data_IF_297968613610
#
_entry.id   IF_297968613610
#
_cell.length_a   1.000
_cell.length_b   1.000
_cell.length_c   1.000
_cell.angle_alpha   90.00
_cell.angle_beta   90.00
_cell.angle_gamma   90.00
#
_symmetry.space_group_name_H-M   'P 1'
#
loop_
_entity.id
_entity.type
_entity.pdbx_description
1 polymer ?
#
# COMPACT_ATOMS: atom_id res chain seq x y z
N UNK A 1 13.05 -10.36 -9.06
CA UNK A 1 12.96 -9.12 -10.72
C UNK A 1 11.57 -8.59 -10.26
N UNK A 2 11.24 -7.40 -9.72
CA UNK A 2 11.89 -6.36 -9.03
C UNK A 2 11.05 -5.99 -7.55
N UNK A 3 10.93 -6.11 -6.50
CA UNK A 3 10.42 -5.59 -5.69
C UNK A 3 11.16 -4.36 -5.49
N UNK A 4 10.72 -3.13 -5.83
CA UNK A 4 11.39 -2.10 -5.84
C UNK A 4 11.13 -1.09 -4.38
N UNK A 5 12.10 -1.35 -3.54
CA UNK A 5 11.56 0.30 -2.17
C UNK A 5 11.23 1.36 -3.10
N UNK A 6 10.19 2.11 -2.83
CA UNK A 6 10.03 3.60 -3.60
C UNK A 6 10.12 4.52 -2.62
N UNK A 7 10.05 4.12 -1.00
CA UNK A 7 10.30 5.44 -0.13
C UNK A 7 9.90 4.74 1.19
N UNK A 8 11.22 5.03 2.27
CA UNK A 8 10.69 4.72 3.83
C UNK A 8 10.95 6.18 4.44
N UNK A 9 9.68 5.69 5.99
CA UNK A 9 9.95 7.04 7.00
C UNK A 9 10.28 6.13 8.23
N UNK A 10 10.83 6.72 8.94
CA UNK A 10 11.19 6.19 10.16
C UNK A 10 11.31 7.29 11.00
N UNK A 11 9.92 6.56 12.45
CA UNK A 11 9.46 7.65 13.45
C UNK A 11 9.88 6.99 14.45
N UNK A 12 11.06 7.44 15.27
CA UNK A 12 11.66 7.15 16.28
C UNK A 12 10.96 7.08 17.39
N UNK A 13 10.24 7.96 17.40
CA UNK A 13 9.50 8.75 18.82
C UNK A 13 8.26 7.32 19.39
N UNK A 14 7.93 6.93 18.18
CA UNK A 14 6.79 5.69 18.36
C UNK A 14 7.19 4.56 17.91
N UNK A 15 8.59 4.49 17.53
CA UNK A 15 9.22 3.22 17.32
C UNK A 15 8.57 2.56 16.08
N UNK A 16 8.11 3.59 14.72
CA UNK A 16 7.49 2.60 13.59
C UNK A 16 7.94 3.42 12.34
N UNK A 17 8.38 2.47 11.51
CA UNK A 17 8.53 2.49 9.83
C UNK A 17 7.71 2.52 9.19
N UNK A 18 7.39 3.25 7.94
CA UNK A 18 6.25 2.98 7.07
C UNK A 18 7.44 2.86 5.80
N UNK A 19 7.07 1.49 5.29
CA UNK A 19 7.78 1.47 4.03
C UNK A 19 6.96 1.35 2.78
N UNK A 20 6.90 1.77 1.93
CA UNK A 20 6.46 2.33 0.47
C UNK A 20 6.92 0.92 -0.37
N UNK A 21 6.51 0.11 -0.74
CA UNK A 21 7.13 -0.96 -1.48
C UNK A 21 6.15 -1.27 -2.89
N UNK A 22 6.75 -1.10 -4.00
CA UNK A 22 6.55 -1.53 -5.43
C UNK A 22 6.64 -3.29 -6.01
N UNK A 23 5.90 -3.73 -6.51
CA UNK A 23 6.32 -4.91 -7.41
C UNK A 23 6.08 -4.74 -8.71
N UNK A 24 5.73 -5.53 -10.08
CA UNK A 24 5.29 -5.47 -11.18
C UNK A 24 3.87 -5.57 -11.17
N UNK A 25 3.33 -5.63 -10.06
CA UNK A 25 1.77 -5.30 -10.36
C UNK A 25 1.06 -4.25 -9.18
N UNK A 26 1.71 -4.66 -8.26
CA UNK A 26 1.08 -3.05 -7.16
C UNK A 26 2.08 -2.43 -6.48
N UNK A 27 1.57 -1.38 -5.42
CA UNK A 27 2.59 -0.54 -4.38
C UNK A 27 1.71 -0.99 -3.23
N UNK A 28 2.47 -0.83 -2.70
CA UNK A 28 1.82 -1.17 -1.11
C UNK A 28 2.22 -0.11 0.25
N UNK A 29 2.29 0.18 1.31
CA UNK A 29 2.69 0.91 2.05
C UNK A 29 2.62 -0.44 3.34
N UNK A 30 3.16 -0.44 4.31
CA UNK A 30 3.44 -1.25 5.27
C UNK A 30 3.86 -0.37 6.59
N UNK A 31 3.27 -0.69 7.65
CA UNK A 31 3.68 -0.49 8.93
C UNK A 31 4.14 -0.99 9.76
N UNK A 32 5.43 -0.92 10.02
CA UNK A 32 6.37 -1.87 10.54
C UNK A 32 6.60 -1.37 12.38
N UNK A 33 6.64 -2.15 12.60
CA UNK A 33 6.78 -2.06 14.58
C UNK A 33 8.42 -2.01 14.27
N UNK A 34 9.50 -1.59 14.92
CA UNK A 34 11.02 -1.40 15.19
C UNK A 34 11.44 -1.64 16.46
N UNK A 35 10.57 -1.92 17.42
CA UNK A 35 11.20 -2.14 19.02
C UNK A 35 11.53 -3.51 18.81
N UNK A 36 12.87 -3.93 19.54
CA UNK A 36 13.44 -5.05 20.19
C UNK A 36 14.12 -5.85 18.58
N UNK A 37 14.06 -5.15 17.59
CA UNK A 37 14.74 -6.14 16.42
C UNK A 37 14.17 -6.85 15.93
N UNK A 38 12.36 -6.38 16.15
CA UNK A 38 11.47 -7.38 15.27
C UNK A 38 10.72 -6.19 14.24
N UNK A 39 11.51 -6.63 13.67
CA UNK A 39 10.92 -6.20 12.00
C UNK A 39 9.79 -6.57 11.94
N UNK A 40 8.57 -6.28 12.48
CA UNK A 40 6.88 -6.98 11.72
C UNK A 40 6.21 -6.03 11.04
N UNK A 41 5.54 -6.41 10.69
CA UNK A 41 4.49 -5.78 9.81
C UNK A 41 3.38 -5.77 10.65
N UNK A 42 2.84 -4.53 11.32
CA UNK A 42 1.54 -4.36 12.21
C UNK A 42 0.31 -4.49 11.49
N UNK A 43 0.21 -3.38 10.03
CA UNK A 43 -0.67 -3.51 8.89
C UNK A 43 -0.55 -3.40 7.85
N UNK A 44 -1.06 -3.34 6.60
CA UNK A 44 -0.73 -2.84 5.16
C UNK A 44 -1.67 -1.26 4.77
N UNK A 45 -1.08 -1.12 3.41
CA UNK A 45 -2.48 -0.24 2.42
C UNK A 45 -2.27 0.02 1.30
N UNK A 46 -3.38 -0.61 0.30
CA UNK A 46 -2.77 -0.35 -1.13
C UNK A 46 -2.83 0.78 -1.40
N UNK A 47 -2.13 0.96 -2.21
CA UNK A 47 -2.03 2.30 -3.17
C UNK A 47 -2.69 2.54 -4.60
N UNK A 48 -1.66 1.72 -5.63
CA UNK A 48 -2.28 1.48 -7.02
C UNK A 48 -1.87 0.14 -7.32
N UNK A 49 -2.45 -0.07 -8.37
CA UNK A 49 -1.56 -1.14 -9.35
C UNK A 49 -0.80 -0.43 -10.34
N UNK A 50 0.08 -1.13 -11.03
CA UNK A 50 0.98 -1.15 -12.33
C UNK A 50 0.58 -1.26 -13.13
N UNK A 51 -0.36 -1.48 -13.54
CA UNK A 51 -1.47 -1.80 -14.92
C UNK A 51 -1.76 -3.23 -14.90
N UNK A 52 -1.46 -4.06 -14.42
CA UNK A 52 -2.13 -5.46 -13.97
C UNK A 52 -3.34 -5.43 -12.99
N UNK A 53 -4.19 -6.08 -13.62
CA UNK A 53 -5.72 -6.71 -13.30
C UNK A 53 -6.01 -7.47 -12.93
N UNK A 54 -6.57 -7.94 -11.93
CA UNK A 54 -7.23 -9.61 -12.56
C UNK A 54 -8.93 -9.54 -12.12
N UNK A 55 -9.28 -10.07 -13.05
CA UNK A 55 -10.94 -10.39 -13.34
C UNK A 55 -11.23 -11.48 -12.19
N UNK A 56 -11.09 -12.34 -11.96
CA UNK A 56 -11.41 -13.74 -10.95
C UNK A 56 -10.23 -13.85 -9.96
N UNK A 57 -11.35 -13.71 -8.49
CA UNK A 57 -10.60 -14.25 -7.09
C UNK A 57 -9.74 -15.36 -7.02
N UNK A 58 -10.27 -16.66 -8.37
CA UNK A 58 -9.25 -17.51 -7.86
C UNK A 58 -7.89 -17.43 -8.62
N UNK A 59 -7.83 -16.56 -9.57
CA UNK A 59 -6.49 -16.09 -9.68
C UNK A 59 -5.24 -15.76 -8.72
N UNK A 60 -6.37 -14.70 -7.84
CA UNK A 60 -5.34 -14.23 -6.57
C UNK A 60 -4.87 -15.52 -5.51
N UNK A 61 -5.43 -16.60 -5.65
CA UNK A 61 -4.83 -17.82 -5.13
C UNK A 61 -3.77 -18.27 -5.82
N UNK A 62 -3.44 -17.76 -7.01
CA UNK A 62 -2.22 -18.33 -7.34
C UNK A 62 -1.02 -17.54 -7.44
N UNK A 63 -0.95 -16.12 -6.76
CA UNK A 63 -0.12 -15.42 -6.53
C UNK A 63 0.36 -15.71 -4.79
N UNK A 64 -1.02 -15.88 -3.96
CA UNK A 64 -0.57 -16.29 -2.93
C UNK A 64 -0.02 -17.95 -2.42
N UNK A 65 -0.36 -18.85 -3.39
CA UNK A 65 0.14 -20.40 -3.19
C UNK A 65 1.20 -20.64 -3.75
N UNK A 66 2.01 -19.65 -4.60
CA UNK A 66 2.75 -19.94 -6.01
C UNK A 66 4.33 -19.29 -4.74
N UNK A 67 4.18 -19.17 -4.03
CA UNK A 67 5.50 -18.51 -2.99
C UNK A 67 6.25 -17.22 -3.78
N UNK A 68 5.16 -16.53 -4.76
CA UNK A 68 6.18 -15.43 -5.79
C UNK A 68 6.50 -14.53 -4.70
N UNK A 69 6.63 -13.99 -3.75
CA UNK A 69 6.52 -13.05 -2.44
C UNK A 69 5.82 -11.89 -2.84
N UNK A 70 4.87 -11.57 -3.78
CA UNK A 70 4.13 -10.24 -4.90
C UNK A 70 2.79 -10.54 -3.68
N UNK A 71 2.30 -8.89 -3.49
CA UNK A 71 1.30 -8.89 -2.99
C UNK A 71 0.12 -9.23 -4.12
N UNK A 72 -0.91 -9.27 -4.18
CA UNK A 72 -1.95 -9.57 -5.66
C UNK A 72 -2.43 -8.57 -6.07
N UNK A 73 -2.40 -8.25 -6.99
CA UNK A 73 -3.07 -7.65 -7.94
C UNK A 73 -3.97 -6.82 -7.76
N UNK A 74 -4.65 -5.95 -8.10
CA UNK A 74 -6.28 -5.35 -7.62
C UNK A 74 -6.65 -6.13 -8.36
N UNK A 75 -8.23 -6.72 -8.26
CA UNK A 75 -9.43 -7.03 -8.73
C UNK A 75 -10.04 -5.99 -9.07
N UNK A 76 -10.84 -6.02 -10.78
CA UNK A 76 -11.16 -5.29 -11.46
C UNK A 76 -12.42 -4.86 -10.69
N UNK A 77 -13.14 -5.29 -9.94
CA UNK A 77 -14.49 -5.05 -9.67
C UNK A 77 -14.18 -4.04 -8.13
N UNK A 78 -12.82 -3.87 -7.63
CA UNK A 78 -12.06 -2.78 -6.80
C UNK A 78 -11.83 -1.36 -7.53
N UNK A 79 -11.84 -1.55 -8.74
CA UNK A 79 -11.32 -0.54 -9.71
C UNK A 79 -12.06 0.79 -9.35
N UNK A 80 -11.00 2.15 -9.99
CA UNK A 80 -11.73 2.95 -9.64
C UNK A 80 -10.58 4.43 -11.01
N UNK A 81 -11.15 5.13 -10.72
CA UNK A 81 -9.94 6.04 -11.71
C UNK A 81 -9.06 6.14 -11.39
N UNK A 82 -8.16 5.99 -10.04
CA UNK A 82 -7.20 6.33 -8.98
C UNK A 82 -6.15 5.15 -9.22
N UNK A 83 -6.94 3.70 -9.72
CA UNK A 83 -6.48 2.11 -9.13
C UNK A 83 -4.94 2.36 -10.43
N UNK A 84 -4.94 2.77 -10.80
CA UNK A 84 -3.50 2.19 -11.95
C UNK A 84 -2.50 3.61 -12.14
N UNK A 85 -1.23 3.20 -11.91
CA UNK A 85 -0.42 4.22 -11.88
C UNK A 85 0.69 2.98 -12.22
N UNK A 86 1.24 3.46 -14.14
CA UNK A 86 2.15 2.81 -14.15
C UNK A 86 3.61 2.78 -14.10
N UNK A 87 3.67 4.08 -14.21
CA UNK A 87 5.17 5.12 -14.48
C UNK A 87 5.08 5.36 -12.75
N UNK A 88 5.27 5.02 -11.80
CA UNK A 88 5.66 5.35 -10.38
C UNK A 88 6.76 5.02 -9.79
N UNK A 89 7.81 6.24 -9.74
CA UNK A 89 8.84 6.74 -9.47
C UNK A 89 8.97 6.83 -7.81
N UNK A 90 9.94 6.63 -6.64
CA UNK A 90 10.34 7.24 -5.75
C UNK A 90 10.27 8.62 -5.57
N UNK A 91 10.49 9.27 -6.61
CA UNK A 91 10.53 10.43 -6.14
C UNK A 91 9.18 11.36 -6.54
N UNK A 92 8.25 10.46 -6.80
CA UNK A 92 6.58 10.53 -6.80
C UNK A 92 5.82 10.63 -5.73
N UNK A 93 6.63 9.97 -4.95
CA UNK A 93 6.10 9.42 -3.44
C UNK A 93 6.71 10.33 -2.28
N UNK A 94 5.44 10.81 -1.63
CA UNK A 94 6.07 11.61 -0.16
C UNK A 94 4.94 10.52 0.69
N UNK A 95 5.47 10.15 2.40
CA UNK A 95 5.52 10.00 3.31
C UNK A 95 5.18 11.20 4.08
N UNK A 96 4.07 11.30 4.92
CA UNK A 96 3.59 12.62 5.81
C UNK A 96 2.84 12.38 7.11
N UNK A 97 3.89 12.28 8.58
CA UNK A 97 3.26 11.88 9.51
C UNK A 97 2.28 13.34 10.03
N UNK A 98 1.53 12.96 10.73
CA UNK A 98 0.71 13.68 11.50
C UNK A 98 -0.26 13.06 12.54
N UNK A 99 0.21 13.33 14.18
CA UNK A 99 -0.41 12.58 15.04
C UNK A 99 -0.20 11.34 15.06
N UNK A 100 -1.67 10.29 15.03
CA UNK A 100 -1.72 9.01 14.59
C UNK A 100 -1.93 9.02 13.48
N UNK A 101 -1.79 9.47 12.37
CA UNK A 101 -2.17 9.27 10.85
C UNK A 101 -0.90 9.46 10.01
N UNK A 102 -0.59 8.27 8.99
CA UNK A 102 0.42 8.50 8.06
C UNK A 102 0.00 8.76 7.00
N UNK A 103 -0.01 9.50 5.90
CA UNK A 103 -0.58 9.56 4.42
C UNK A 103 0.74 9.79 3.95
N UNK A 104 0.33 8.72 2.75
CA UNK A 104 0.93 8.64 1.79
C UNK A 104 0.61 9.21 0.26
N UNK A 105 1.49 10.35 -0.51
CA UNK A 105 1.03 11.37 -1.23
C UNK A 105 1.74 10.81 -2.47
N UNK A 106 0.93 10.87 -3.64
CA UNK A 106 1.67 10.48 -5.13
C UNK A 106 1.72 11.61 -5.43
N UNK A 107 2.68 12.95 -6.38
CA UNK A 107 2.78 13.91 -6.90
C UNK A 107 1.45 15.30 -6.14
N UNK A 108 1.74 14.92 -4.96
CA UNK A 108 1.22 15.68 -3.80
C UNK A 108 -0.36 15.22 -3.70
N UNK A 109 -1.06 14.56 -4.30
CA UNK A 109 -2.95 14.00 -4.32
C UNK A 109 -2.35 12.64 -2.96
N UNK A 110 -3.04 12.90 -2.20
CA UNK A 110 -3.13 12.05 -0.90
C UNK A 110 -3.97 10.28 -1.54
N UNK A 111 -3.07 9.48 -1.23
CA UNK A 111 -3.70 8.06 -2.00
C UNK A 111 -3.82 6.85 -0.92
N UNK A 112 -3.27 7.54 -0.28
CA UNK A 112 -3.84 6.35 1.29
C UNK A 112 -3.62 7.00 2.50
N UNK A 113 -4.35 6.83 3.38
CA UNK A 113 -4.80 7.46 4.76
C UNK A 113 -4.41 5.88 5.43
N UNK A 114 -3.32 5.64 6.53
CA UNK A 114 -3.35 4.86 7.54
C UNK A 114 -3.43 5.19 9.29
N UNK A 115 -4.35 4.58 9.61
CA UNK A 115 -5.03 4.84 11.08
C UNK A 115 -4.18 3.98 12.05
N UNK A 116 -2.88 4.42 12.97
CA UNK A 116 -1.89 3.79 13.46
C UNK A 116 -2.85 2.95 14.74
N UNK A 117 -3.90 3.99 15.07
CA UNK A 117 -4.98 3.84 16.56
C UNK A 117 -6.04 2.05 16.17
N UNK A 118 -6.61 2.45 15.00
CA UNK A 118 -7.13 1.28 14.52
C UNK A 118 -6.72 0.00 13.48
N UNK A 119 -5.43 0.45 13.09
CA UNK A 119 -5.15 -0.16 11.83
C UNK A 119 -5.68 -0.33 10.86
N UNK A 120 -6.45 0.59 10.42
CA UNK A 120 -6.93 0.97 9.28
C UNK A 120 -6.52 1.51 8.71
N UNK A 121 -6.92 1.14 6.80
CA UNK A 121 -6.09 1.70 5.82
C UNK A 121 -7.30 2.19 5.38
N UNK A 122 -7.40 3.55 4.85
CA UNK A 122 -7.93 3.92 3.81
C UNK A 122 -6.94 5.07 2.17
N UNK A 123 -8.05 4.13 1.08
CA UNK A 123 -7.43 4.26 0.00
C UNK A 123 -7.96 4.74 -0.91
N UNK A 124 -7.05 5.64 -1.72
CA UNK A 124 -8.27 6.50 -3.06
C UNK A 124 -8.02 5.60 -4.11
N UNK A 125 -7.35 4.58 -4.52
CA UNK A 125 -7.50 3.88 -5.36
C UNK A 125 -8.39 2.42 -5.45
N UNK A 126 -9.22 2.61 -4.82
CA UNK A 126 -10.31 1.56 -4.76
C UNK A 126 -11.61 1.90 -4.91
N UNK A 127 -12.47 1.13 -5.45
CA UNK A 127 -14.15 1.92 -5.35
C UNK A 127 -14.90 1.29 -4.06
N UNK A 128 -14.83 0.04 -3.55
CA UNK A 128 -15.41 -0.55 -2.53
C UNK A 128 -14.53 -0.96 -1.40
N UNK A 129 -14.97 -1.66 -0.06
CA UNK A 129 -14.46 -1.91 1.07
C UNK A 129 -14.01 -3.42 0.54
N UNK A 130 -13.02 -3.70 1.05
CA UNK A 130 -12.59 -5.31 1.11
C UNK A 130 -11.17 -5.54 1.46
N UNK A 131 -10.76 -6.58 0.64
CA UNK A 131 -9.23 -7.09 0.55
C UNK A 131 -7.93 -5.85 0.29
N UNK A 132 -8.34 -4.83 -0.06
CA UNK A 132 -7.44 -3.58 -0.04
C UNK A 132 -7.51 -2.79 0.83
N UNK A 133 -8.09 -2.86 1.72
CA UNK A 133 -8.52 -1.38 2.40
C UNK A 133 -10.01 -1.13 2.58
N UNK A 134 -10.10 0.67 3.20
CA UNK A 134 -11.48 1.01 2.57
C UNK A 134 -11.35 2.19 1.81
N UNK A 135 -12.48 2.64 0.96
CA UNK A 135 -12.21 3.55 0.13
C UNK A 135 -12.27 5.08 0.64
N UNK A 136 -11.18 5.67 0.33
CA UNK A 136 -10.41 6.81 0.76
C UNK A 136 -11.79 7.92 0.50
N UNK A 137 -12.49 8.57 1.35
CA UNK A 137 -13.69 9.47 1.19
C UNK A 137 -12.98 11.36 1.09
N UNK A 138 -13.55 11.52 -0.42
CA UNK A 138 -12.79 12.86 -0.61
C UNK A 138 -14.02 13.82 0.68
#
# INVERSE_FOLDING_TARGET
MDEALLQSEYNYEINKCVLVQGDIHSVWAYVIDITDNRDEIEFDGFICSRGTLIDDSNEIEAYINHDQGYAPPLLSEYKNEYSIINDLVENDIKIDWKDNIVRILIKGTEYLKMDLDTKISYAKGISKSGAYGIPLKE
#
